data_IF_069352027749
#
_entry.id   IF_069352027749
#
_cell.length_a   1.000
_cell.length_b   1.000
_cell.length_c   1.000
_cell.angle_alpha   90.00
_cell.angle_beta   90.00
_cell.angle_gamma   90.00
#
_symmetry.space_group_name_H-M   'P 1'
#
loop_
_entity.id
_entity.type
_entity.pdbx_description
1 polymer ?
#
# COMPACT_ATOMS: atom_id res chain seq x y z
N UNK A 1 -38.08 7.36 9.47
CA UNK A 1 -37.98 6.24 10.49
C UNK A 1 -37.01 5.47 10.08
N UNK A 2 -36.97 5.04 8.73
CA UNK A 2 -36.37 3.46 8.30
C UNK A 2 -35.06 3.74 7.78
N UNK A 3 -34.94 5.43 6.94
CA UNK A 3 -33.45 5.35 6.82
C UNK A 3 -32.38 5.55 7.72
N UNK A 4 -32.74 5.78 9.48
CA UNK A 4 -31.51 5.90 10.25
C UNK A 4 -31.41 4.62 10.59
N UNK A 5 -32.63 3.90 10.88
CA UNK A 5 -32.27 1.79 10.80
C UNK A 5 -31.25 1.30 9.69
N UNK A 6 -31.41 1.85 7.99
CA UNK A 6 -30.54 1.20 7.54
C UNK A 6 -29.52 1.70 7.25
N UNK A 7 -29.07 3.05 7.69
CA UNK A 7 -27.54 3.25 8.09
C UNK A 7 -27.02 3.01 8.85
N UNK A 8 -27.82 2.31 9.99
CA UNK A 8 -26.77 1.77 11.01
C UNK A 8 -26.67 0.43 10.83
N UNK A 9 -27.35 -0.23 9.80
CA UNK A 9 -27.28 -1.39 9.90
C UNK A 9 -26.18 -1.60 8.92
N UNK A 10 -26.11 -0.83 7.39
CA UNK A 10 -24.83 -0.35 6.89
C UNK A 10 -23.50 -0.53 7.47
N UNK A 11 -23.68 0.66 8.22
CA UNK A 11 -22.64 0.45 9.08
C UNK A 11 -21.86 -0.59 9.87
N UNK A 12 -22.68 -1.15 10.31
CA UNK A 12 -22.38 -2.43 11.55
C UNK A 12 -21.86 -3.55 10.13
N UNK A 13 -22.26 -3.62 8.98
CA UNK A 13 -21.88 -4.84 8.01
C UNK A 13 -20.28 -4.36 7.69
N UNK A 14 -20.32 -2.42 7.44
CA UNK A 14 -19.19 -2.39 7.19
C UNK A 14 -18.18 -2.72 8.22
N UNK A 15 -18.57 -2.32 9.07
CA UNK A 15 -17.03 -2.87 10.46
C UNK A 15 -16.49 -4.07 10.46
N UNK A 16 -17.95 -5.05 10.41
CA UNK A 16 -17.45 -6.27 10.34
C UNK A 16 -17.04 -6.50 9.34
N UNK A 17 -16.80 -6.32 7.95
CA UNK A 17 -16.20 -6.45 6.69
C UNK A 17 -14.56 -5.88 7.28
N UNK A 18 -14.49 -4.58 7.33
CA UNK A 18 -13.34 -4.52 7.60
C UNK A 18 -12.83 -5.68 8.68
N UNK A 19 -13.02 -5.80 10.15
CA UNK A 19 -12.76 -6.57 10.97
C UNK A 19 -12.17 -7.94 9.98
N UNK A 20 -12.62 -8.63 9.59
CA UNK A 20 -13.12 -9.73 9.01
C UNK A 20 -11.70 -9.95 7.74
N UNK A 21 -11.23 -8.62 7.13
CA UNK A 21 -10.45 -8.17 6.16
C UNK A 21 -9.01 -8.00 6.85
N UNK A 22 -8.79 -7.20 8.44
CA UNK A 22 -7.77 -7.35 8.49
C UNK A 22 -7.58 -8.30 9.33
N UNK A 23 -8.55 -9.24 10.29
CA UNK A 23 -7.95 -10.70 10.64
C UNK A 23 -7.07 -11.45 9.45
N UNK A 24 -8.11 -11.64 8.43
CA UNK A 24 -7.26 -12.26 7.28
C UNK A 24 -5.99 -11.95 6.61
N UNK A 25 -6.12 -10.36 6.74
CA UNK A 25 -4.80 -9.72 5.97
C UNK A 25 -3.38 -9.76 7.06
N UNK A 26 -3.89 -10.52 8.53
CA UNK A 26 -2.76 -9.81 9.39
C UNK A 26 -2.30 -11.48 10.11
N UNK A 27 -3.20 -12.50 9.53
CA UNK A 27 -3.08 -14.09 10.19
C UNK A 27 -2.11 -14.66 8.91
N UNK A 28 -1.83 -14.20 8.07
CA UNK A 28 -0.67 -14.83 6.79
C UNK A 28 -0.96 -14.34 5.71
N UNK A 29 0.30 -13.31 5.33
CA UNK A 29 0.74 -12.74 4.23
C UNK A 29 -0.74 -13.11 2.93
N UNK A 30 -1.57 -12.94 2.63
CA UNK A 30 -2.63 -12.44 1.64
C UNK A 30 -1.86 -12.74 0.46
N UNK A 31 -2.69 -13.76 -0.98
CA UNK A 31 -2.40 -13.88 -1.72
C UNK A 31 -2.51 -12.34 -2.85
N UNK A 32 -1.42 -12.18 -3.92
CA UNK A 32 -2.14 -10.79 -4.93
C UNK A 32 -3.35 -10.99 -5.39
N UNK A 33 -4.00 -11.99 -5.92
CA UNK A 33 -5.49 -11.95 -6.36
C UNK A 33 -6.06 -11.61 -5.20
N UNK A 34 -6.45 -12.13 -4.15
CA UNK A 34 -6.79 -12.08 -3.08
C UNK A 34 -6.88 -10.52 -2.56
N UNK A 35 -5.91 -9.96 -2.27
CA UNK A 35 -4.94 -8.59 -1.95
C UNK A 35 -6.19 -7.63 -3.24
N UNK A 36 -6.17 -8.06 -4.20
CA UNK A 36 -6.74 -6.98 -5.37
C UNK A 36 -8.38 -7.45 -5.11
N UNK A 37 -8.95 -8.30 -4.26
CA UNK A 37 -10.34 -8.28 -3.98
C UNK A 37 -10.91 -7.25 -2.89
N UNK A 38 -10.25 -7.81 -1.92
CA UNK A 38 -9.85 -7.41 -0.87
C UNK A 38 -9.58 -5.59 -0.82
N UNK A 39 -9.05 -5.12 -1.92
CA UNK A 39 -8.91 -3.34 -1.93
C UNK A 39 -10.33 -2.94 -2.59
N UNK A 40 -10.78 -3.76 -3.43
CA UNK A 40 -12.46 -3.57 -3.81
C UNK A 40 -13.03 -3.04 -2.33
N UNK A 41 -12.80 -3.50 -1.14
CA UNK A 41 -13.91 -3.20 -0.15
C UNK A 41 -13.39 -1.93 1.00
N UNK A 42 -11.66 -1.88 0.81
CA UNK A 42 -10.72 -0.81 1.46
C UNK A 42 -11.24 0.63 0.65
N UNK A 43 -10.78 1.37 2.27
CA UNK A 43 -10.84 2.75 2.06
C UNK A 43 -9.74 2.88 2.02
N UNK A 44 -8.64 3.85 2.09
CA UNK A 44 -6.93 4.00 2.53
C UNK A 44 -7.03 4.08 4.37
N UNK A 45 -7.97 5.07 4.64
CA UNK A 45 -7.81 4.44 5.85
C UNK A 45 -8.07 3.49 6.65
N UNK A 46 -8.90 2.39 5.84
CA UNK A 46 -8.94 1.16 5.98
C UNK A 46 -7.34 0.14 5.65
N UNK A 47 -7.24 0.58 5.04
CA UNK A 47 -6.36 -0.44 4.14
C UNK A 47 -4.91 0.28 5.16
N UNK A 48 -4.69 0.72 5.61
CA UNK A 48 -3.54 1.77 7.08
C UNK A 48 -3.72 1.54 7.90
N UNK A 49 -5.03 1.20 8.68
CA UNK A 49 -4.99 0.70 9.89
C UNK A 49 -4.81 -0.66 9.51
N UNK A 50 -5.08 -1.47 8.54
CA UNK A 50 -4.45 -3.16 8.41
C UNK A 50 -2.53 -2.95 8.52
N UNK A 51 -1.99 -2.18 7.64
CA UNK A 51 -0.82 -1.92 7.97
C UNK A 51 -0.57 -1.89 8.94
N UNK A 52 -0.92 -0.60 9.87
CA UNK A 52 -0.68 -0.63 11.09
C UNK A 52 -0.70 -2.70 12.24
N UNK A 53 -1.90 -2.99 12.04
CA UNK A 53 -1.79 -4.08 12.40
C UNK A 53 -0.83 -5.06 12.30
N UNK A 54 -1.15 -5.15 11.16
CA UNK A 54 0.19 -5.81 10.44
C UNK A 54 1.69 -5.76 11.47
N UNK A 55 1.84 -4.89 11.36
CA UNK A 55 2.92 -4.05 11.89
C UNK A 55 3.28 -4.74 13.28
N UNK A 56 2.14 -4.60 14.37
CA UNK A 56 1.71 -4.68 15.45
C UNK A 56 2.37 -6.52 15.41
N UNK A 57 1.95 -7.11 14.89
CA UNK A 57 1.84 -8.37 14.43
C UNK A 57 3.28 -9.01 13.67
N UNK A 58 4.06 -8.08 14.23
CA UNK A 58 5.92 -8.40 13.16
C UNK A 58 6.12 -8.89 11.86
N UNK A 59 4.59 -8.29 10.99
CA UNK A 59 5.09 -8.78 9.80
C UNK A 59 4.98 -7.08 8.76
N UNK A 60 5.61 -7.81 7.79
CA UNK A 60 5.94 -6.45 7.15
C UNK A 60 4.56 -5.75 6.76
N UNK A 61 4.48 -4.47 6.64
CA UNK A 61 3.28 -3.90 6.48
C UNK A 61 2.29 -4.34 5.13
N UNK A 62 2.67 -4.34 3.94
CA UNK A 62 2.45 -4.59 2.52
C UNK A 62 1.89 -5.98 2.65
N UNK A 63 0.45 -6.35 2.99
CA UNK A 63 -0.14 -7.43 3.28
C UNK A 63 0.10 -8.63 2.03
N UNK A 64 0.85 -8.54 0.63
CA UNK A 64 0.72 -9.80 -0.05
C UNK A 64 2.63 -10.06 0.62
N UNK A 65 3.34 -9.37 1.41
CA UNK A 65 4.48 -9.72 1.94
C UNK A 65 4.28 -11.11 3.04
N UNK A 66 5.35 -11.72 3.29
CA UNK A 66 5.25 -12.54 4.36
C UNK A 66 6.42 -12.10 5.07
N UNK A 67 7.55 -11.52 4.93
CA UNK A 67 8.44 -10.96 6.04
C UNK A 67 8.45 -10.09 6.79
N UNK A 68 9.51 -10.16 7.85
CA UNK A 68 9.46 -9.68 9.00
C UNK A 68 9.34 -8.20 8.68
N UNK A 69 9.19 -6.70 9.55
CA UNK A 69 9.61 -5.79 8.75
C UNK A 69 11.44 -5.40 9.62
N UNK A 70 11.28 -4.11 9.04
CA UNK A 70 12.54 -3.92 8.92
C UNK A 70 12.98 -3.82 10.51
N UNK A 71 12.08 -3.10 11.04
CA UNK A 71 11.78 -2.73 12.84
C UNK A 71 10.64 -3.32 13.19
N UNK A 72 10.60 -3.64 14.66
CA UNK A 72 10.14 -4.06 15.58
C UNK A 72 9.08 -3.34 15.70
N UNK A 73 7.75 -3.13 15.96
CA UNK A 73 7.06 -2.22 16.26
C UNK A 73 6.96 -1.48 17.85
N UNK A 74 7.03 -0.47 17.81
CA UNK A 74 7.46 0.62 19.03
C UNK A 74 6.37 0.90 19.30
N UNK A 75 5.82 0.93 20.57
CA UNK A 75 4.80 2.29 20.53
C UNK A 75 5.25 3.46 21.11
N UNK A 76 5.39 4.08 20.24
CA UNK A 76 6.45 5.79 20.37
C UNK A 76 5.27 6.37 20.49
N UNK A 77 4.60 7.27 21.60
CA UNK A 77 3.90 8.32 21.53
C UNK A 77 3.59 9.35 20.22
N UNK A 78 2.66 9.49 19.22
CA UNK A 78 2.59 10.22 18.22
C UNK A 78 2.57 11.23 18.41
N UNK A 79 3.72 12.28 18.02
CA UNK A 79 3.97 13.74 18.33
C UNK A 79 2.57 13.99 17.03
N UNK A 80 1.46 14.31 17.20
CA UNK A 80 0.36 14.81 16.83
C UNK A 80 0.80 15.98 16.27
N UNK A 81 1.00 15.91 15.07
CA UNK A 81 1.83 17.16 14.09
C UNK A 81 0.31 17.58 13.59
N UNK A 82 -0.34 18.70 13.45
CA UNK A 82 -1.26 19.20 12.81
C UNK A 82 -0.54 20.14 11.96
N UNK A 83 -0.49 19.74 10.50
CA UNK A 83 -0.38 21.62 9.83
C UNK A 83 -1.67 21.98 9.62
N UNK A 84 -1.85 23.62 9.82
CA UNK A 84 -2.81 23.84 9.79
C UNK A 84 -2.84 24.36 8.32
N UNK A 85 -2.05 23.72 7.37
CA UNK A 85 -2.37 24.38 5.93
C UNK A 85 -2.66 23.21 4.99
N UNK A 86 -2.95 22.44 5.73
CA UNK A 86 -3.44 20.74 4.99
C UNK A 86 -3.97 19.85 5.95
N UNK A 87 -4.57 20.47 6.86
CA UNK A 87 -5.20 19.59 8.08
C UNK A 87 -4.52 17.89 8.03
N UNK A 88 -3.46 17.77 7.70
CA UNK A 88 -3.07 16.10 7.39
C UNK A 88 -1.88 16.08 9.22
N UNK A 89 -2.72 14.60 9.28
CA UNK A 89 -2.12 14.30 10.13
C UNK A 89 -0.75 13.54 10.28
N UNK A 90 0.50 14.07 10.29
CA UNK A 90 1.61 13.25 10.08
C UNK A 90 1.99 11.94 11.14
N UNK A 91 1.82 11.06 10.99
CA UNK A 91 2.18 10.08 11.98
C UNK A 91 4.02 9.76 11.15
N UNK A 92 4.49 10.59 11.78
CA UNK A 92 6.07 10.31 11.13
C UNK A 92 6.92 9.27 11.36
N UNK A 93 6.12 7.64 12.19
CA UNK A 93 7.28 6.59 12.51
C UNK A 93 6.98 5.57 11.75
N UNK A 94 6.83 5.58 10.28
CA UNK A 94 6.52 4.81 8.84
C UNK A 94 7.93 3.99 8.52
N UNK A 95 8.99 4.48 9.31
CA UNK A 95 10.35 4.15 8.92
C UNK A 95 10.93 3.02 9.09
N UNK A 96 10.26 2.02 9.51
CA UNK A 96 10.41 0.46 9.94
C UNK A 96 9.05 -0.50 9.79
N UNK A 97 8.23 0.02 8.84
CA UNK A 97 6.79 -1.42 9.06
C UNK A 97 6.94 -1.85 8.13
N UNK A 98 7.76 -1.73 6.97
CA UNK A 98 8.23 -2.53 5.30
C UNK A 98 9.44 -3.35 5.64
N UNK A 99 9.90 -4.18 5.20
CA UNK A 99 10.65 -5.00 5.11
C UNK A 99 11.67 -4.08 4.25
N UNK A 100 10.97 -4.02 3.16
CA UNK A 100 11.86 -3.11 2.12
C UNK A 100 11.31 -1.67 1.27
N UNK A 101 12.16 -0.83 0.77
CA UNK A 101 11.44 0.76 -0.16
C UNK A 101 10.20 0.00 -1.10
N UNK A 102 10.99 -1.11 -1.78
CA UNK A 102 9.71 -1.57 -2.71
C UNK A 102 8.69 -1.97 -2.00
N UNK A 103 7.87 -2.65 -1.19
CA UNK A 103 7.24 -3.05 -0.06
C UNK A 103 6.55 -1.31 -0.18
N UNK A 104 7.43 -0.45 0.68
CA UNK A 104 6.65 0.53 0.99
C UNK A 104 6.08 1.65 -0.02
N UNK A 105 6.53 1.59 -1.33
CA UNK A 105 6.21 2.02 -2.48
C UNK A 105 4.95 1.03 -2.84
N UNK A 106 4.88 -0.12 -2.95
CA UNK A 106 3.76 -0.74 -3.40
C UNK A 106 2.39 -0.45 -2.38
N UNK A 107 2.54 -0.52 -1.15
CA UNK A 107 1.57 -0.26 -0.31
C UNK A 107 1.42 0.86 -1.06
N UNK A 108 2.07 2.20 -0.66
CA UNK A 108 1.66 3.54 -1.37
C UNK A 108 0.94 3.15 -2.34
N UNK A 109 1.48 2.74 -3.06
CA UNK A 109 -0.06 3.05 -4.77
C UNK A 109 -0.48 2.14 -4.37
N UNK A 110 -0.80 1.14 -3.50
CA UNK A 110 -2.36 0.67 -3.40
C UNK A 110 -3.54 1.31 -2.71
N UNK A 111 -2.42 2.31 -1.44
CA UNK A 111 -3.50 3.19 -0.40
C UNK A 111 -3.80 4.08 -1.98
N UNK A 112 -2.98 4.65 -2.80
CA UNK A 112 -3.43 5.96 -3.63
C UNK A 112 -4.48 5.60 -4.76
N UNK A 113 -4.27 4.28 -5.19
CA UNK A 113 -4.56 3.85 -6.65
C UNK A 113 -5.78 2.70 -7.00
N UNK A 114 -5.67 1.89 -6.13
CA UNK A 114 -6.44 0.57 -5.84
C UNK A 114 -7.19 0.70 -4.78
N UNK A 115 -7.53 1.36 -3.71
CA UNK A 115 -8.95 1.28 -3.04
C UNK A 115 -9.94 1.53 -3.59
N UNK A 116 -10.97 0.62 -3.52
CA UNK A 116 -12.14 0.82 -3.85
C UNK A 116 -13.19 1.60 -3.33
N UNK A 117 -12.90 2.03 -2.41
CA UNK A 117 -13.95 2.83 -1.34
C UNK A 117 -13.21 4.11 -1.00
N UNK A 118 -14.34 5.34 -0.90
CA UNK A 118 -13.84 6.43 -0.20
C UNK A 118 -15.06 6.89 0.91
N UNK A 119 -14.58 7.28 2.09
CA UNK A 119 -15.45 7.81 2.67
C UNK A 119 -16.12 9.30 2.43
N UNK A 120 -17.60 9.47 2.27
CA UNK A 120 -18.44 10.98 1.84
C UNK A 120 -18.08 11.42 3.17
N UNK A 121 -19.14 12.66 3.01
CA UNK A 121 -19.42 13.65 4.00
C UNK A 121 -20.18 13.43 5.31
N UNK A 122 -20.71 12.36 5.22
CA UNK A 122 -21.81 11.52 6.40
C UNK A 122 -20.99 10.26 6.75
N UNK A 123 -19.50 10.06 6.36
CA UNK A 123 -18.61 9.06 7.14
C UNK A 123 -19.30 7.33 6.47
N UNK A 124 -19.65 7.51 5.28
CA UNK A 124 -20.22 6.35 4.58
C UNK A 124 -19.29 5.84 3.63
N UNK A 125 -18.83 4.67 3.50
CA UNK A 125 -17.69 4.11 2.21
C UNK A 125 -18.97 4.03 1.20
N UNK A 126 -18.43 4.95 -0.38
CA UNK A 126 -18.95 4.52 -1.01
C UNK A 126 -17.53 3.99 -2.39
N UNK A 127 -18.60 3.22 -3.11
CA UNK A 127 -17.52 2.94 -4.05
C UNK A 127 -16.59 3.75 -5.55
N UNK A 128 -15.95 3.82 -5.64
CA UNK A 128 -15.17 4.11 -6.61
C UNK A 128 -14.55 3.44 -7.71
N UNK A 129 -14.52 4.07 -8.65
CA UNK A 129 -13.75 3.03 -9.98
C UNK A 129 -12.27 3.54 -9.68
N UNK A 130 -11.24 2.61 -9.11
CA UNK A 130 -10.16 2.69 -8.72
C UNK A 130 -8.87 2.01 -9.98
N UNK A 131 -7.96 2.40 -10.19
CA UNK A 131 -6.99 1.57 -10.75
C UNK A 131 -7.05 0.08 -10.17
N UNK A 132 -7.19 -1.10 -11.38
CA UNK A 132 -7.46 -2.36 -10.99
C UNK A 132 -5.95 -2.80 -10.96
N UNK A 133 -4.52 -2.17 -11.22
CA UNK A 133 -3.41 -2.86 -11.42
C UNK A 133 -2.73 -2.60 -10.08
N UNK A 134 -2.03 -3.42 -9.61
CA UNK A 134 -0.97 -3.09 -8.36
C UNK A 134 0.36 -2.66 -9.39
N UNK A 135 1.45 -2.00 -8.54
CA UNK A 135 2.64 -1.60 -9.14
C UNK A 135 3.12 -2.77 -9.80
N UNK A 136 3.31 -3.65 -9.00
CA UNK A 136 4.31 -4.92 -9.41
C UNK A 136 3.71 -5.68 -10.50
N UNK A 137 2.50 -5.27 -11.12
CA UNK A 137 1.99 -5.83 -12.45
C UNK A 137 2.38 -4.96 -13.52
N UNK A 138 2.75 -3.62 -12.95
CA UNK A 138 3.66 -2.68 -14.29
C UNK A 138 5.13 -3.21 -14.15
N UNK A 139 5.89 -3.25 -13.08
CA UNK A 139 7.29 -3.79 -13.45
C UNK A 139 7.30 -5.05 -13.78
N UNK A 140 6.62 -5.97 -14.10
CA UNK A 140 6.59 -7.14 -14.35
C UNK A 140 6.14 -7.35 -16.19
N UNK A 141 5.40 -6.22 -16.77
CA UNK A 141 5.35 -5.72 -18.13
C UNK A 141 6.36 -5.19 -18.76
N UNK A 142 7.57 -4.47 -17.76
CA UNK A 142 8.80 -4.23 -17.86
C UNK A 142 10.00 -4.67 -18.57
N UNK A 143 10.17 -6.02 -18.53
CA UNK A 143 10.50 -6.89 -19.71
C UNK A 143 11.03 -6.36 -21.23
N UNK A 144 11.68 -4.56 -21.25
CA UNK A 144 11.94 -4.37 -22.15
C UNK A 144 13.42 -4.95 -22.58
N UNK A 145 13.53 -5.98 -23.75
CA UNK A 145 14.24 -6.34 -24.47
C UNK A 145 15.54 -5.61 -24.47
N UNK A 146 16.70 -5.84 -23.77
CA UNK A 146 18.01 -5.15 -23.79
C UNK A 146 18.41 -5.62 -25.25
N UNK A 147 18.58 -4.95 -26.29
CA UNK A 147 18.66 -4.97 -27.68
C UNK A 147 20.23 -3.92 -27.21
N UNK A 148 21.19 -4.77 -26.41
CA UNK A 148 22.45 -4.23 -26.62
C UNK A 148 23.38 -4.71 -27.83
N UNK A 149 23.51 -3.96 -28.90
CA UNK A 149 23.81 -4.43 -30.36
C UNK A 149 25.52 -4.21 -29.95
N UNK A 150 26.09 -5.18 -30.24
CA UNK A 150 27.50 -5.70 -30.01
C UNK A 150 28.13 -4.66 -31.01
N UNK A 151 29.12 -3.34 -30.36
CA UNK A 151 29.86 -2.22 -30.36
C UNK A 151 31.28 -3.02 -31.03
N UNK A 152 31.38 -3.05 -32.52
CA UNK A 152 32.84 -3.94 -33.15
C UNK A 152 34.08 -3.24 -32.67
N UNK A 153 34.98 -3.65 -32.27
CA UNK A 153 36.09 -3.60 -31.87
C UNK A 153 37.47 -3.36 -32.65
N UNK A 154 38.15 -2.64 -32.16
CA UNK A 154 39.89 -2.08 -33.02
C UNK A 154 39.54 -1.08 -34.01
N UNK A 155 41.35 -0.32 -34.28
CA UNK A 155 42.02 -0.79 -33.38
C UNK A 155 43.24 0.71 -33.16
N UNK A 156 44.21 0.23 -32.56
CA UNK A 156 45.16 1.84 -32.26
C UNK A 156 45.92 2.86 -33.26
N UNK A 157 45.86 3.74 -33.00
CA UNK A 157 47.66 4.65 -33.11
C UNK A 157 47.77 5.05 -32.66
N UNK A 158 49.31 4.74 -32.84
CA UNK A 158 50.86 5.45 -32.26
C UNK A 158 50.89 6.51 -32.90
N UNK A 159 51.94 7.58 -32.40
CA UNK A 159 52.95 8.74 -33.16
C UNK A 159 51.97 10.22 -32.84
N UNK A 160 53.14 10.33 -31.91
CA UNK A 160 53.90 11.69 -31.69
C UNK A 160 53.40 13.20 -32.99
N UNK A 161 54.21 14.08 -32.29
CA UNK A 161 54.77 15.27 -33.09
C UNK A 161 53.71 17.04 -32.15
N UNK A 162 54.12 17.85 -31.19
CA UNK A 162 55.38 18.54 -31.54
C UNK A 162 55.71 18.67 -29.77
#
# INVERSE_FOLDING_TARGET
MNDVQAIQLAKIQQERTELKLTIQMTLGGCTLSSFKEYLKELSSAGLERIQHERHIAELCSYPPCKNPPKFAYKEQQSQLRIDRQSLSLYNSHDKGAFCSDTCKQRANWAITHCVGKKENDFNLLVDVKGNKKLLEEYESGATITQDVTPTPSSPPKNVRFQ
#
